data_IF_413205419336
#
_entry.id   IF_413205419336
#
_cell.length_a   1.000
_cell.length_b   1.000
_cell.length_c   1.000
_cell.angle_alpha   90.00
_cell.angle_beta   90.00
_cell.angle_gamma   90.00
#
_symmetry.space_group_name_H-M   'P 1'
#
loop_
_entity.id
_entity.type
_entity.pdbx_description
1 polymer ?
#
# COMPACT_ATOMS: atom_id res chain seq x y z
N UNK A 1 27.39 -7.58 -9.46
CA UNK A 1 26.72 -6.11 -9.29
C UNK A 1 25.46 -7.32 -8.64
N UNK A 2 24.70 -6.19 -7.35
CA UNK A 2 23.27 -6.13 -6.97
C UNK A 2 22.59 -5.92 -7.99
N UNK A 3 21.43 -6.56 -8.17
CA UNK A 3 19.82 -5.93 -8.71
C UNK A 3 19.42 -5.07 -8.55
N UNK A 4 19.64 -3.97 -8.82
CA UNK A 4 18.52 -3.12 -8.60
C UNK A 4 17.20 -2.99 -8.90
N UNK A 5 16.30 -2.82 -7.78
CA UNK A 5 14.85 -2.61 -8.32
C UNK A 5 14.12 -1.67 -8.26
N UNK A 6 13.74 -1.39 -9.13
CA UNK A 6 13.03 0.08 -9.20
C UNK A 6 11.59 0.36 -8.39
N UNK A 7 11.51 1.53 -7.75
CA UNK A 7 9.95 1.93 -7.08
C UNK A 7 8.83 1.79 -8.11
N UNK A 8 8.95 1.79 -9.44
CA UNK A 8 8.39 1.85 -10.59
C UNK A 8 8.11 0.34 -10.98
N UNK A 9 8.96 -0.47 -10.94
CA UNK A 9 8.92 -1.46 -10.93
C UNK A 9 8.24 -2.44 -10.05
N UNK A 10 8.37 -1.86 -8.95
CA UNK A 10 7.45 -2.58 -7.78
C UNK A 10 5.97 -2.12 -7.81
N UNK A 11 5.53 -1.00 -7.86
CA UNK A 11 4.62 -0.39 -8.48
C UNK A 11 3.42 -1.38 -9.50
N UNK A 12 4.52 -1.70 -10.31
CA UNK A 12 3.89 -2.34 -11.31
C UNK A 12 3.70 -3.15 -11.21
N UNK A 13 4.69 -4.60 -10.64
CA UNK A 13 4.35 -5.92 -10.06
C UNK A 13 2.72 -6.00 -8.87
N UNK A 14 2.80 -4.99 -8.42
CA UNK A 14 1.65 -4.85 -7.15
C UNK A 14 0.53 -4.54 -8.16
N UNK A 15 0.57 -3.77 -9.45
CA UNK A 15 -0.66 -3.73 -9.99
C UNK A 15 -1.23 -4.77 -11.26
N UNK A 16 0.29 -6.11 -11.31
CA UNK A 16 0.10 -6.93 -12.31
C UNK A 16 -0.53 -8.12 -11.31
N UNK A 17 -0.17 -7.90 -10.38
CA UNK A 17 -0.65 -9.22 -9.00
C UNK A 17 -2.48 -8.80 -9.13
N UNK A 18 -2.90 -8.02 -8.81
CA UNK A 18 -3.92 -7.31 -8.92
C UNK A 18 -4.67 -8.15 -10.10
N UNK A 19 -4.43 -7.17 -11.28
CA UNK A 19 -4.92 -8.20 -12.37
C UNK A 19 -5.24 -9.31 -12.28
N UNK A 20 -3.92 -9.99 -12.32
CA UNK A 20 -3.86 -11.65 -12.15
C UNK A 20 -4.90 -12.38 -11.73
N UNK A 21 -6.00 -11.68 -10.45
CA UNK A 21 -6.61 -12.25 -9.66
C UNK A 21 -7.65 -12.59 -10.45
N UNK A 22 -7.95 -11.63 -11.37
CA UNK A 22 -8.89 -11.55 -12.04
C UNK A 22 -9.17 -12.89 -12.95
N UNK A 23 -7.86 -13.36 -13.46
CA UNK A 23 -8.11 -13.81 -14.33
C UNK A 23 -7.24 -15.51 -13.90
N UNK A 24 -6.90 -15.76 -12.50
CA UNK A 24 -6.82 -16.67 -12.17
C UNK A 24 -7.39 -17.29 -10.93
N UNK A 25 -7.27 -18.64 -10.54
CA UNK A 25 -7.83 -19.12 -9.09
C UNK A 25 -6.66 -18.65 -8.15
N UNK A 26 -7.12 -18.27 -6.98
CA UNK A 26 -6.28 -17.77 -6.01
C UNK A 26 -6.83 -17.85 -4.52
N UNK A 27 -5.50 -18.47 -3.76
CA UNK A 27 -6.12 -19.20 -2.47
C UNK A 27 -5.13 -18.66 -1.33
N UNK A 28 -5.78 -18.09 -0.22
CA UNK A 28 -5.28 -17.77 0.99
C UNK A 28 -5.31 -19.46 1.96
N UNK A 29 -3.96 -20.28 2.08
CA UNK A 29 -3.98 -21.19 2.62
C UNK A 29 -3.36 -20.72 4.06
N UNK A 30 -3.37 -21.69 5.29
CA UNK A 30 -3.48 -22.12 6.32
C UNK A 30 -2.68 -23.42 6.62
N UNK A 31 -1.39 -23.64 7.15
CA UNK A 31 -1.11 -24.80 7.04
C UNK A 31 -0.23 -24.87 8.52
N UNK A 32 0.35 -26.01 8.68
CA UNK A 32 1.36 -26.74 10.11
C UNK A 32 2.36 -26.08 10.48
N UNK A 33 2.86 -26.26 11.63
CA UNK A 33 4.24 -25.44 11.18
C UNK A 33 5.66 -26.19 10.14
N UNK A 34 6.36 -25.54 9.83
CA UNK A 34 7.38 -26.47 9.50
C UNK A 34 8.81 -26.95 10.56
N UNK A 35 8.70 -28.38 10.29
CA UNK A 35 9.28 -28.86 11.34
C UNK A 35 10.48 -28.52 11.29
N UNK A 36 11.57 -28.65 12.38
CA UNK A 36 12.97 -28.51 13.03
C UNK A 36 13.20 -29.85 12.71
N UNK A 37 12.76 -30.66 13.09
CA UNK A 37 12.58 -32.23 13.26
C UNK A 37 11.40 -33.17 12.86
N UNK A 38 12.13 -34.13 12.33
CA UNK A 38 10.80 -34.60 11.90
C UNK A 38 10.00 -35.75 13.03
N UNK A 39 8.97 -35.25 13.56
CA UNK A 39 8.83 -35.29 14.98
C UNK A 39 7.16 -36.52 14.59
N UNK A 40 6.80 -37.30 15.10
CA UNK A 40 5.55 -37.84 15.20
C UNK A 40 4.80 -37.40 16.11
N UNK A 41 3.53 -36.87 15.48
CA UNK A 41 3.03 -35.42 16.48
C UNK A 41 2.84 -34.11 15.89
N UNK A 42 3.56 -34.50 14.76
CA UNK A 42 3.33 -33.03 14.09
C UNK A 42 2.15 -32.18 14.16
N UNK A 43 2.05 -30.96 13.93
CA UNK A 43 0.54 -29.94 14.42
C UNK A 43 0.22 -30.20 15.69
N UNK A 44 0.82 -30.80 16.76
CA UNK A 44 0.50 -30.81 18.28
C UNK A 44 0.62 -29.70 18.95
N UNK A 45 -0.16 -29.20 19.89
CA UNK A 45 0.02 -27.89 20.59
C UNK A 45 1.18 -27.96 21.72
N UNK A 46 1.91 -29.04 21.91
CA UNK A 46 2.91 -29.65 22.74
C UNK A 46 4.46 -29.37 21.57
N UNK A 47 4.03 -29.16 20.62
CA UNK A 47 5.66 -28.58 19.54
C UNK A 47 5.48 -27.61 19.32
N UNK A 48 4.64 -26.30 19.75
CA UNK A 48 4.64 -25.22 19.25
C UNK A 48 5.14 -24.43 20.84
N UNK A 49 5.40 -25.36 21.54
CA UNK A 49 5.45 -24.69 23.41
C UNK A 49 7.12 -24.93 23.84
N UNK A 50 8.14 -25.80 22.90
CA UNK A 50 9.15 -26.23 23.15
C UNK A 50 10.42 -26.09 22.30
N UNK A 51 9.75 -25.70 21.04
CA UNK A 51 10.49 -25.32 19.68
C UNK A 51 10.22 -23.93 19.36
N UNK A 52 10.70 -22.60 18.92
CA UNK A 52 10.88 -21.45 18.00
C UNK A 52 9.96 -21.51 16.71
N UNK A 53 9.02 -21.97 16.40
CA UNK A 53 8.62 -21.81 15.12
C UNK A 53 9.31 -21.07 14.09
N UNK A 54 10.02 -21.85 13.42
CA UNK A 54 10.58 -20.91 12.69
C UNK A 54 9.64 -19.87 11.62
N UNK A 55 10.32 -18.63 10.92
CA UNK A 55 9.31 -18.13 9.79
C UNK A 55 9.42 -19.12 9.06
N UNK A 56 8.33 -19.50 8.11
CA UNK A 56 8.36 -19.70 6.55
C UNK A 56 8.95 -18.82 5.92
N UNK A 57 9.53 -19.99 5.12
CA UNK A 57 10.92 -19.55 4.54
C UNK A 57 10.17 -19.52 2.87
N UNK A 58 10.35 -18.88 1.97
CA UNK A 58 10.01 -18.88 0.63
C UNK A 58 11.36 -19.21 -0.31
N UNK A 59 11.38 -20.54 -0.17
CA UNK A 59 12.44 -21.24 -1.23
C UNK A 59 12.26 -22.87 -1.40
N UNK A 60 12.70 -23.43 -2.42
CA UNK A 60 12.57 -24.10 -3.33
C UNK A 60 12.44 -25.56 -2.04
N UNK A 61 13.20 -25.64 -0.94
CA UNK A 61 13.31 -26.56 -0.52
C UNK A 61 12.56 -26.82 0.21
N UNK A 62 11.50 -25.72 0.79
CA UNK A 62 10.31 -26.54 1.55
C UNK A 62 8.64 -26.46 1.10
N UNK A 63 8.99 -25.72 -0.29
CA UNK A 63 8.10 -26.03 -1.19
C UNK A 63 7.26 -27.48 -1.03
N UNK A 64 7.45 -28.27 -0.94
CA UNK A 64 7.12 -29.73 -0.82
C UNK A 64 6.29 -29.83 0.45
N UNK A 65 7.06 -29.21 1.54
CA UNK A 65 6.23 -29.61 2.97
C UNK A 65 5.45 -28.63 2.84
N UNK A 66 5.65 -27.08 2.55
CA UNK A 66 4.21 -26.07 2.64
C UNK A 66 2.97 -27.04 1.81
N UNK A 67 3.21 -27.73 0.81
CA UNK A 67 2.11 -28.53 -0.10
C UNK A 67 1.47 -29.67 0.64
N UNK A 68 2.46 -30.25 1.54
CA UNK A 68 1.73 -31.48 2.18
C UNK A 68 1.00 -30.92 3.59
N UNK A 69 1.61 -29.72 4.26
CA UNK A 69 1.09 -29.32 5.40
C UNK A 69 0.18 -28.33 5.30
N UNK A 70 -0.40 -28.00 4.11
CA UNK A 70 -1.28 -27.15 3.89
C UNK A 70 -3.00 -27.58 4.50
N UNK A 71 -3.84 -27.44 5.08
CA UNK A 71 -5.06 -27.55 5.91
C UNK A 71 -5.82 -26.97 5.22
N UNK A 72 -5.79 -25.70 4.82
CA UNK A 72 -7.57 -24.69 4.76
C UNK A 72 -6.73 -23.94 3.80
N UNK A 73 -8.16 -23.86 2.66
CA UNK A 73 -7.81 -22.61 1.58
C UNK A 73 -9.20 -21.60 1.37
N UNK A 74 -8.89 -20.65 1.26
CA UNK A 74 -10.26 -19.82 0.65
C UNK A 74 -9.43 -19.16 -0.44
N UNK A 75 -10.45 -18.94 -1.25
CA UNK A 75 -10.67 -18.07 -2.31
C UNK A 75 -10.26 -16.78 -1.79
N UNK A 76 -9.51 -16.01 -2.89
CA UNK A 76 -9.53 -14.66 -2.84
C UNK A 76 -9.60 -14.38 -4.10
N UNK A 77 -10.44 -12.99 -3.74
CA UNK A 77 -10.85 -12.35 -4.90
C UNK A 77 -10.55 -10.85 -5.03
N UNK A 78 -10.95 -10.32 -6.11
CA UNK A 78 -10.98 -8.45 -6.18
C UNK A 78 -11.63 -8.19 -4.86
N UNK A 79 -12.50 -8.67 -4.20
CA UNK A 79 -12.87 -7.69 -2.98
C UNK A 79 -12.34 -7.54 -1.53
N UNK A 80 -11.42 -8.92 -1.87
CA UNK A 80 -10.36 -9.42 -1.14
C UNK A 80 -8.83 -9.03 -0.59
N UNK A 81 -8.94 -8.06 -1.73
CA UNK A 81 -7.36 -7.34 -2.25
C UNK A 81 -7.16 -5.95 -2.13
N UNK A 82 -6.42 -5.53 -1.63
CA UNK A 82 -6.68 -3.65 -1.97
C UNK A 82 -5.06 -3.58 -2.05
N UNK A 83 -4.91 -2.66 -2.57
CA UNK A 83 -3.16 -1.86 -2.82
C UNK A 83 -2.60 -1.12 -1.22
N UNK A 84 -1.89 -0.46 -0.92
CA UNK A 84 -1.83 -0.35 0.79
C UNK A 84 -0.48 0.80 0.17
N UNK A 85 -0.05 1.50 1.42
CA UNK A 85 0.63 2.62 1.45
C UNK A 85 1.04 2.89 3.05
N UNK A 86 2.26 2.99 3.20
CA UNK A 86 2.83 2.85 4.78
C UNK A 86 1.76 4.14 5.26
N UNK A 87 1.11 3.90 6.56
CA UNK A 87 -0.11 5.02 7.74
C UNK A 87 0.80 5.35 8.12
N UNK A 88 0.85 6.78 7.84
CA UNK A 88 0.95 8.15 8.46
C UNK A 88 -0.50 9.45 8.93
N UNK A 89 -0.36 8.94 10.01
CA UNK A 89 -1.72 9.59 10.80
C UNK A 89 -1.37 11.30 10.95
N UNK A 90 -2.15 12.11 10.45
CA UNK A 90 -2.02 13.53 10.95
C UNK A 90 -2.08 13.90 12.21
N UNK A 91 -1.19 14.57 12.93
CA UNK A 91 -1.56 14.60 14.19
C UNK A 91 -0.76 16.08 14.79
N UNK A 92 -1.26 16.78 15.30
CA UNK A 92 -1.31 18.47 15.02
C UNK A 92 0.05 18.68 16.21
N UNK A 93 0.54 19.67 15.67
CA UNK A 93 2.15 20.33 16.21
C UNK A 93 3.35 19.63 15.82
N UNK A 94 2.84 18.24 14.55
CA UNK A 94 4.13 17.58 13.86
C UNK A 94 4.71 18.17 12.47
N UNK A 95 5.47 18.09 12.37
CA UNK A 95 6.42 18.20 10.94
C UNK A 95 6.47 17.22 10.07
N UNK A 96 5.87 17.30 8.45
CA UNK A 96 5.67 16.64 8.04
C UNK A 96 6.72 16.65 6.88
N UNK A 97 6.94 16.11 6.12
CA UNK A 97 7.62 16.52 4.73
C UNK A 97 6.79 17.04 3.64
N UNK A 98 7.08 17.97 2.23
CA UNK A 98 6.33 18.01 1.71
C UNK A 98 6.57 17.11 0.14
N UNK A 99 5.29 17.10 -0.47
CA UNK A 99 6.38 16.28 -2.07
C UNK A 99 7.22 17.09 -2.74
N UNK A 100 8.42 16.32 -2.81
CA UNK A 100 9.43 16.41 -4.30
C UNK A 100 9.98 15.35 -4.94
N UNK A 101 9.63 15.57 -6.20
CA UNK A 101 10.47 14.84 -7.22
C UNK A 101 11.95 14.26 -7.06
N UNK A 102 12.40 15.30 -6.51
CA UNK A 102 14.57 15.52 -6.37
C UNK A 102 14.80 15.08 -5.29
N UNK A 103 14.09 14.37 -4.07
CA UNK A 103 14.58 13.60 -3.28
C UNK A 103 15.68 12.44 -3.30
N UNK A 104 17.13 12.46 -2.60
CA UNK A 104 18.40 12.05 -3.31
C UNK A 104 19.12 12.25 -2.25
N UNK A 105 20.27 11.70 -2.21
CA UNK A 105 21.21 11.61 -1.17
C UNK A 105 21.87 12.96 -1.33
N UNK A 106 21.54 13.94 -1.85
CA UNK A 106 21.95 15.28 -1.96
C UNK A 106 20.98 16.40 -1.40
N UNK A 107 19.93 15.62 -1.38
CA UNK A 107 18.67 16.38 -0.98
C UNK A 107 17.74 15.54 -0.42
N UNK A 108 18.09 15.54 1.05
CA UNK A 108 17.04 14.72 1.95
C UNK A 108 15.85 15.41 2.52
N UNK A 109 14.89 14.77 2.54
CA UNK A 109 13.44 15.03 3.22
C UNK A 109 13.97 15.65 4.68
N UNK A 110 13.50 16.40 4.66
CA UNK A 110 14.01 17.50 6.01
C UNK A 110 13.31 16.86 7.38
N UNK A 111 12.19 16.18 7.53
CA UNK A 111 11.51 16.01 8.49
C UNK A 111 11.84 14.23 8.96
N UNK A 112 11.86 13.46 7.62
CA UNK A 112 11.72 11.96 7.77
C UNK A 112 13.37 11.32 7.94
N UNK A 113 14.16 12.25 7.03
CA UNK A 113 15.53 12.54 6.82
C UNK A 113 15.79 11.21 5.79
N UNK A 114 15.10 10.94 5.32
CA UNK A 114 15.39 10.36 3.59
C UNK A 114 15.43 10.63 2.39
N UNK A 115 15.91 9.59 1.92
CA UNK A 115 16.57 10.38 0.67
C UNK A 115 15.77 9.52 -0.61
N UNK A 116 14.15 9.53 -0.60
CA UNK A 116 13.53 8.55 -1.56
C UNK A 116 12.24 9.25 -1.06
N UNK A 117 11.54 9.50 -2.14
CA UNK A 117 10.04 10.52 -1.56
C UNK A 117 9.21 9.31 -1.46
N UNK A 118 8.81 8.17 -1.54
CA UNK A 118 7.91 6.84 -0.99
C UNK A 118 8.17 6.31 0.26
N UNK A 119 9.48 7.17 0.64
CA UNK A 119 10.13 6.30 2.32
C UNK A 119 9.90 7.82 2.98
N UNK A 120 9.18 9.10 2.52
CA UNK A 120 8.88 10.35 3.01
C UNK A 120 7.76 10.55 3.56
N UNK A 121 7.35 11.42 4.79
CA UNK A 121 6.16 11.58 4.98
C UNK A 121 5.35 12.68 4.66
N UNK A 122 5.38 12.78 3.14
CA UNK A 122 5.02 13.47 2.77
C UNK A 122 3.21 13.85 2.18
N UNK A 123 2.73 12.58 2.74
CA UNK A 123 1.19 12.48 2.97
C UNK A 123 0.57 12.07 4.33
N UNK A 124 -0.40 12.11 4.66
CA UNK A 124 -1.14 11.58 5.85
C UNK A 124 -2.78 11.48 5.55
N UNK A 125 -2.91 10.44 6.98
CA UNK A 125 -4.26 10.37 6.84
C UNK A 125 -5.20 11.06 8.29
N UNK A 126 -6.05 11.45 8.02
CA UNK A 126 -6.24 12.21 9.17
C UNK A 126 -7.53 11.14 10.05
N UNK A 127 -8.21 11.31 11.23
CA UNK A 127 -9.18 10.37 11.82
C UNK A 127 -10.35 10.32 11.21
N UNK A 128 -10.64 11.07 10.20
CA UNK A 128 -12.11 10.86 9.14
C UNK A 128 -11.69 10.20 8.15
N UNK A 129 -10.36 9.34 7.77
CA UNK A 129 -10.32 8.13 7.05
C UNK A 129 -9.78 9.51 5.90
N UNK A 130 -9.85 10.60 5.80
CA UNK A 130 -9.66 11.15 4.15
C UNK A 130 -8.24 11.37 4.05
N UNK A 131 -7.40 11.11 2.77
CA UNK A 131 -5.84 11.49 2.63
C UNK A 131 -5.68 12.83 1.93
N UNK A 132 -4.86 13.05 2.61
CA UNK A 132 -3.94 14.33 2.02
C UNK A 132 -2.68 14.17 1.66
N UNK A 133 -2.12 15.16 0.47
CA UNK A 133 -0.56 15.27 0.37
C UNK A 133 -0.30 16.67 0.32
N UNK A 134 0.92 16.56 1.18
CA UNK A 134 1.33 17.99 1.57
C UNK A 134 2.17 18.83 0.47
N UNK A 135 1.99 19.56 -0.46
CA UNK A 135 2.20 20.13 -1.06
C UNK A 135 3.31 21.22 -0.76
N UNK A 136 3.04 21.83 0.33
CA UNK A 136 4.23 22.94 1.07
C UNK A 136 4.04 22.35 2.45
N UNK A 137 5.42 22.40 3.26
CA UNK A 137 5.42 22.65 4.21
C UNK A 137 5.76 23.79 5.00
N UNK A 138 6.70 25.19 4.69
CA UNK A 138 7.00 26.30 4.97
C UNK A 138 8.92 26.27 5.07
N UNK A 139 9.18 25.34 4.23
CA UNK A 139 10.68 25.35 4.33
C UNK A 139 11.25 25.72 3.11
N UNK A 140 12.42 26.31 3.39
CA UNK A 140 13.11 26.26 2.23
C UNK A 140 14.53 26.29 3.06
N UNK A 141 15.27 27.02 1.16
CA UNK A 141 16.98 26.78 1.61
C UNK A 141 17.57 25.14 0.90
N UNK A 142 18.69 25.08 1.34
CA UNK A 142 19.18 23.64 0.92
C UNK A 142 19.54 23.27 2.08
N UNK A 143 18.87 21.72 2.66
CA UNK A 143 18.78 21.06 3.33
C UNK A 143 18.32 21.54 4.94
N UNK A 144 17.10 22.47 4.80
CA UNK A 144 16.41 22.85 6.10
C UNK A 144 16.60 21.97 6.97
N UNK A 145 17.14 22.33 8.18
CA UNK A 145 17.26 21.72 9.27
C UNK A 145 15.82 22.48 10.64
N UNK A 146 15.31 23.51 10.53
CA UNK A 146 13.63 23.21 11.03
C UNK A 146 12.50 23.49 10.01
N UNK A 147 12.21 22.66 10.41
CA UNK A 147 10.69 22.27 9.54
C UNK A 147 9.50 22.39 10.36
N UNK A 148 8.87 23.64 9.72
CA UNK A 148 7.30 24.26 10.54
C UNK A 148 7.07 22.76 10.55
N UNK A 149 5.83 23.07 11.88
CA UNK A 149 4.87 21.97 12.34
C UNK A 149 3.64 22.33 12.13
N UNK A 150 3.03 21.55 11.37
CA UNK A 150 1.45 21.36 10.57
C UNK A 150 0.68 21.51 12.33
N UNK A 151 -0.45 22.83 12.41
CA UNK A 151 -1.10 23.17 13.72
C UNK A 151 -2.56 22.57 13.24
N UNK A 152 -3.53 22.83 11.97
CA UNK A 152 -4.48 22.72 11.26
C UNK A 152 -4.58 21.53 10.75
N UNK A 153 -5.88 20.51 11.29
CA UNK A 153 -5.63 19.86 10.44
C UNK A 153 -6.20 19.62 9.12
N UNK A 154 -5.76 19.28 8.20
CA UNK A 154 -6.65 19.19 6.70
C UNK A 154 -7.94 18.94 6.93
N UNK A 155 -8.91 19.51 6.39
CA UNK A 155 -10.74 19.39 6.23
C UNK A 155 -11.37 19.69 4.61
N UNK A 156 -10.10 20.54 3.88
CA UNK A 156 -10.48 20.88 2.42
C UNK A 156 -10.82 19.75 1.48
N UNK A 157 -11.77 19.86 1.25
CA UNK A 157 -11.47 18.42 -0.01
C UNK A 157 -11.57 19.07 -1.16
N UNK A 158 -11.50 20.20 -1.84
CA UNK A 158 -11.47 20.77 -3.07
C UNK A 158 -10.78 19.94 -4.30
N UNK A 159 -10.90 20.26 -5.40
CA UNK A 159 -9.76 20.17 -6.40
C UNK A 159 -8.57 20.84 -6.28
N UNK A 160 -8.81 21.97 -5.99
CA UNK A 160 -7.94 22.54 -5.95
C UNK A 160 -7.40 22.86 -4.59
N UNK A 161 -6.07 22.78 -4.30
CA UNK A 161 -5.80 22.50 -2.86
C UNK A 161 -5.97 24.40 -2.19
N UNK A 162 -6.64 24.75 -0.58
CA UNK A 162 -6.75 26.06 -0.32
C UNK A 162 -5.06 26.77 -0.37
N UNK A 163 -5.19 27.89 -0.05
CA UNK A 163 -3.81 28.81 0.05
C UNK A 163 -3.15 28.07 1.03
N UNK A 164 -2.06 28.63 1.49
CA UNK A 164 -0.92 28.61 2.41
C UNK A 164 -1.63 28.59 3.64
N UNK A 165 -1.79 27.94 4.70
CA UNK A 165 -1.66 28.35 6.24
C UNK A 165 -0.63 28.58 6.89
N UNK A 166 -1.58 29.00 7.67
CA UNK A 166 -0.67 30.12 8.98
C UNK A 166 0.79 29.54 9.51
N UNK A 167 0.54 28.48 9.08
CA UNK A 167 1.76 27.17 9.47
C UNK A 167 2.72 27.05 9.13
N UNK A 168 2.64 27.19 7.54
CA UNK A 168 3.06 26.97 6.46
C UNK A 168 2.73 25.82 5.73
N UNK A 169 1.84 24.90 6.09
CA UNK A 169 1.03 24.10 5.22
C UNK A 169 -0.06 24.44 4.13
N UNK A 170 0.11 23.33 3.29
CA UNK A 170 -0.85 23.46 2.27
C UNK A 170 -0.86 21.81 1.62
N UNK A 171 -2.07 21.39 1.86
CA UNK A 171 -2.47 20.03 1.88
C UNK A 171 -3.62 20.12 0.67
N UNK A 172 -3.31 18.74 -0.34
CA UNK A 172 -4.42 18.47 -1.49
C UNK A 172 -4.82 17.20 -0.88
N UNK A 173 -6.07 17.13 -1.12
CA UNK A 173 -6.96 16.14 -0.72
C UNK A 173 -6.68 15.06 -1.96
N UNK A 174 -7.08 13.85 -1.67
CA UNK A 174 -6.99 12.88 -2.89
C UNK A 174 -8.10 11.96 -2.77
N UNK A 175 -8.45 11.45 -1.65
CA UNK A 175 -9.43 10.44 -1.46
C UNK A 175 -9.86 10.67 0.19
N UNK A 176 -10.91 9.67 0.47
CA UNK A 176 -11.50 8.99 1.46
C UNK A 176 -11.78 7.74 1.58
N UNK A 177 -11.11 6.79 2.63
CA UNK A 177 -11.13 5.42 2.70
C UNK A 177 -12.80 4.86 2.82
N UNK A 178 -13.41 4.21 2.11
CA UNK A 178 -14.58 3.75 2.27
C UNK A 178 -15.07 2.70 3.78
N UNK A 179 -16.20 2.81 3.93
CA UNK A 179 -16.27 2.53 5.69
C UNK A 179 -16.47 0.68 5.45
N UNK A 180 -16.69 0.75 3.97
CA UNK A 180 -16.35 -1.24 3.81
C UNK A 180 -15.14 -1.65 4.03
N UNK A 181 -14.34 -0.74 3.10
CA UNK A 181 -12.57 -1.21 3.28
C UNK A 181 -12.09 -0.81 4.71
N UNK A 182 -12.66 -0.30 5.42
CA UNK A 182 -12.36 0.28 6.70
C UNK A 182 -12.29 -0.79 7.57
N UNK A 183 -13.42 -1.48 7.69
CA UNK A 183 -13.84 -2.97 8.42
C UNK A 183 -13.35 -3.74 8.30
N UNK A 184 -12.50 -4.34 6.60
CA UNK A 184 -11.68 -5.35 6.15
C UNK A 184 -9.92 -5.40 6.40
N UNK A 185 -9.61 -3.89 6.39
CA UNK A 185 -8.31 -3.76 6.16
C UNK A 185 -7.72 -2.72 6.34
N UNK A 186 -8.35 -1.80 7.71
CA UNK A 186 -7.86 -1.01 8.58
C UNK A 186 -6.70 -2.06 9.43
N UNK A 187 -5.36 -1.19 9.69
CA UNK A 187 -4.25 -1.37 9.90
C UNK A 187 -3.41 -0.33 9.84
N UNK A 188 -2.88 -0.18 11.57
CA UNK A 188 -1.86 -0.26 12.38
C UNK A 188 -0.16 0.63 11.68
N UNK A 189 -0.29 -0.28 10.52
CA UNK A 189 0.92 -0.35 9.78
C UNK A 189 0.83 0.57 8.44
N UNK A 190 -0.67 0.16 7.64
CA UNK A 190 -0.92 0.33 6.06
C UNK A 190 -2.10 1.10 6.50
N UNK A 191 -2.44 1.91 5.42
CA UNK A 191 -4.17 2.22 4.71
C UNK A 191 -4.06 1.97 3.63
N UNK A 192 -5.00 1.82 3.23
CA UNK A 192 -5.45 1.18 1.78
C UNK A 192 -5.37 1.89 1.10
N UNK A 193 -5.57 2.16 -0.49
CA UNK A 193 -5.67 2.92 -1.68
C UNK A 193 -6.96 2.32 -2.39
N UNK A 194 -7.94 3.03 -3.10
CA UNK A 194 -8.88 2.69 -3.56
C UNK A 194 -8.20 1.69 -5.00
N UNK A 195 -8.82 0.46 -5.33
CA UNK A 195 -8.74 0.00 -6.09
C UNK A 195 -9.76 0.40 -7.60
N UNK A 196 -8.85 0.42 -8.76
CA UNK A 196 -9.78 0.35 -9.82
C UNK A 196 -9.94 2.35 -9.66
N UNK A 197 -8.58 3.05 -9.00
CA UNK A 197 -9.01 4.41 -9.60
C UNK A 197 -9.08 5.21 -11.27
N UNK A 198 -7.86 4.14 -11.92
CA UNK A 198 -8.26 4.84 -13.61
C UNK A 198 -9.36 4.68 -14.11
N UNK A 199 -10.47 3.81 -13.77
CA UNK A 199 -11.63 3.65 -14.49
C UNK A 199 -12.80 3.66 -13.40
N UNK A 200 -12.60 4.42 -12.74
CA UNK A 200 -13.44 4.79 -11.48
C UNK A 200 -14.49 5.64 -12.31
N UNK A 201 -15.74 5.30 -11.78
CA UNK A 201 -17.23 6.04 -12.04
C UNK A 201 -17.59 6.86 -11.37
N UNK A 202 -17.13 6.84 -9.74
CA UNK A 202 -17.23 7.38 -8.41
C UNK A 202 -17.22 9.03 -8.68
N UNK A 203 -18.21 9.44 -8.81
CA UNK A 203 -18.15 11.30 -8.98
C UNK A 203 -16.56 11.97 -7.90
N UNK A 204 -16.66 11.14 -6.95
CA UNK A 204 -15.29 11.81 -5.96
C UNK A 204 -14.33 11.99 -6.54
N UNK A 205 -14.03 10.43 -6.43
CA UNK A 205 -12.65 9.83 -7.97
C UNK A 205 -12.57 10.55 -8.84
N UNK A 206 -13.55 10.42 -9.92
CA UNK A 206 -13.55 11.38 -10.87
C UNK A 206 -13.23 12.94 -10.68
N UNK A 207 -13.59 13.64 -10.12
CA UNK A 207 -13.67 14.92 -9.49
C UNK A 207 -11.96 15.16 -9.17
N UNK A 208 -11.27 14.55 -8.33
CA UNK A 208 -10.19 14.61 -8.08
C UNK A 208 -9.21 13.82 -8.93
N UNK A 209 -9.33 13.42 -9.54
CA UNK A 209 -8.24 11.97 -10.90
C UNK A 209 -8.64 13.20 -12.43
N UNK A 210 -9.60 13.54 -12.75
CA UNK A 210 -9.75 14.66 -13.88
C UNK A 210 -10.23 15.96 -13.45
N UNK A 211 -9.83 16.40 -11.94
CA UNK A 211 -9.78 17.92 -11.88
C UNK A 211 -11.06 18.59 -12.55
N UNK A 212 -12.11 17.71 -12.35
CA UNK A 212 -13.20 17.92 -12.91
C UNK A 212 -13.37 18.95 -13.55
N UNK A 213 -12.34 19.46 -14.44
CA UNK A 213 -12.29 20.11 -16.01
C UNK A 213 -11.65 19.18 -16.72
N UNK A 214 -12.08 19.47 -17.95
CA UNK A 214 -10.62 19.04 -19.18
C UNK A 214 -9.68 19.63 -19.23
N UNK A 215 -9.39 20.70 -18.40
CA UNK A 215 -8.34 21.75 -18.40
C UNK A 215 -7.07 21.11 -17.34
N UNK A 216 -7.34 19.90 -17.05
CA UNK A 216 -5.94 19.34 -15.58
C UNK A 216 -4.68 19.04 -15.97
N UNK A 217 -4.27 19.25 -17.51
CA UNK A 217 -3.14 19.15 -17.27
C UNK A 217 -2.64 20.97 -17.68
N UNK A 218 -3.27 21.96 -17.65
CA UNK A 218 -3.11 23.11 -17.60
C UNK A 218 -2.45 23.26 -16.34
N UNK A 219 -2.61 22.86 -15.16
CA UNK A 219 -2.35 23.27 -13.76
C UNK A 219 -1.31 22.26 -13.35
N UNK A 220 -0.21 21.69 -13.75
CA UNK A 220 0.26 20.34 -13.29
C UNK A 220 1.14 20.82 -12.18
N UNK A 221 2.26 22.21 -12.65
CA UNK A 221 2.87 22.55 -11.21
C UNK A 221 2.63 23.80 -10.04
N UNK A 222 2.55 22.97 -9.25
CA UNK A 222 2.12 23.87 -7.82
C UNK A 222 2.58 24.23 -6.99
N UNK A 223 4.01 23.72 -6.94
CA UNK A 223 5.05 25.20 -6.12
C UNK A 223 6.47 25.01 -6.43
N UNK A 224 6.81 25.87 -6.97
CA UNK A 224 8.48 26.59 -6.81
C UNK A 224 9.36 26.87 -5.62
N UNK A 225 9.89 25.68 -5.61
CA UNK A 225 10.62 25.31 -4.21
C UNK A 225 12.26 26.88 -4.50
N UNK A 226 12.18 27.39 -3.19
CA UNK A 226 13.40 28.54 -3.03
C UNK A 226 14.53 27.58 -1.95
N UNK A 227 15.21 27.32 -2.60
CA UNK A 227 16.86 26.51 -2.70
C UNK A 227 17.86 27.70 -1.86
N UNK A 228 17.90 28.72 -2.83
CA UNK A 228 18.63 29.90 -2.38
C UNK A 228 17.39 31.31 -3.11
N UNK A 229 17.62 32.17 -2.33
CA UNK A 229 17.09 33.24 -3.17
C UNK A 229 17.97 34.37 -4.15
N UNK A 230 19.24 34.13 -3.84
CA UNK A 230 20.11 35.04 -4.81
C UNK A 230 20.52 36.27 -3.88
N UNK A 231 21.18 37.48 -4.67
CA UNK A 231 20.76 38.61 -4.47
C UNK A 231 20.92 39.59 -5.27
N UNK A 232 20.86 40.82 -5.13
CA UNK A 232 20.88 41.99 -5.76
C UNK A 232 19.95 41.73 -7.45
N UNK A 233 18.97 41.15 -6.94
CA UNK A 233 17.84 41.26 -8.15
C UNK A 233 16.62 42.27 -7.99
N UNK A 234 16.37 42.50 -9.04
CA UNK A 234 15.60 44.37 -9.39
C UNK A 234 14.66 43.93 -10.99
N UNK A 235 13.67 44.03 -10.59
CA UNK A 235 12.10 44.33 -11.59
C UNK A 235 12.76 42.83 -12.33
N UNK A 236 12.71 41.43 -11.62
CA UNK A 236 12.56 40.61 -12.16
C UNK A 236 11.65 39.45 -12.19
N UNK A 237 11.83 38.90 -13.71
CA UNK A 237 10.28 38.03 -13.97
C UNK A 237 11.22 36.77 -13.92
N UNK A 238 9.96 35.61 -14.19
CA UNK A 238 10.70 34.83 -14.44
C UNK A 238 9.58 33.69 -15.53
N UNK A 239 10.16 32.36 -15.57
CA UNK A 239 9.15 31.61 -16.59
C UNK A 239 9.61 30.33 -16.23
N UNK A 240 8.94 29.30 -16.38
CA UNK A 240 9.23 27.84 -16.40
C UNK A 240 9.87 27.08 -17.78
N UNK A 241 10.93 26.94 -18.10
CA UNK A 241 11.67 26.43 -18.98
C UNK A 241 11.56 24.37 -18.29
N UNK A 242 11.32 23.73 -19.72
CA UNK A 242 11.26 22.32 -19.63
C UNK A 242 11.12 21.39 -20.84
N UNK A 243 10.71 20.98 -20.99
CA UNK A 243 9.97 19.50 -21.75
C UNK A 243 8.27 20.09 -21.95
N UNK A 244 8.04 20.41 -21.22
CA UNK A 244 6.52 21.03 -20.90
C UNK A 244 6.29 22.23 -21.23
N UNK A 245 4.68 23.21 -21.02
CA UNK A 245 4.46 24.26 -21.45
C UNK A 245 3.07 24.92 -21.13
N UNK A 246 3.76 26.33 -21.24
CA UNK A 246 2.91 27.00 -19.83
C UNK A 246 2.65 27.31 -18.68
N UNK A 247 3.61 26.68 -18.27
CA UNK A 247 3.82 27.30 -17.06
C UNK A 247 4.64 28.44 -16.57
N UNK A 248 4.24 29.13 -15.45
CA UNK A 248 4.28 30.76 -15.20
C UNK A 248 4.14 30.82 -13.84
N UNK A 249 5.27 31.75 -13.27
CA UNK A 249 5.20 32.38 -12.16
C UNK A 249 5.58 33.81 -12.01
N UNK A 250 5.44 34.71 -10.63
CA UNK A 250 5.55 35.74 -10.29
C UNK A 250 6.57 35.39 -9.19
N UNK A 251 7.54 36.50 -9.39
CA UNK A 251 8.12 36.71 -8.24
C UNK A 251 8.11 37.84 -7.35
N UNK A 252 8.64 37.47 -6.09
CA UNK A 252 8.45 39.26 -5.44
C UNK A 252 10.40 38.87 -4.68
N UNK A 253 10.95 39.41 -4.14
CA UNK A 253 11.80 40.15 -3.97
C UNK A 253 11.84 41.10 -3.27
N UNK A 254 12.64 41.25 -1.74
CA UNK A 254 12.82 42.08 -0.86
C UNK A 254 14.00 42.13 -0.63
N UNK A 255 14.82 43.27 -0.50
CA UNK A 255 15.95 43.76 -0.60
C UNK A 255 16.94 43.07 -1.48
N UNK A 256 16.46 42.70 -2.69
CA UNK A 256 17.71 42.47 -3.85
C UNK A 256 17.51 40.76 -4.03
N UNK A 257 16.96 39.94 -2.80
CA UNK A 257 17.02 38.90 -2.50
C UNK A 257 15.53 38.18 -3.33
N UNK A 258 15.42 37.10 -3.59
CA UNK A 258 14.36 36.30 -4.05
C UNK A 258 13.35 35.70 -2.65
N UNK A 259 12.32 36.37 -2.28
CA UNK A 259 11.67 35.56 -1.01
C UNK A 259 10.22 34.91 -1.01
N UNK A 260 9.62 34.92 -2.24
CA UNK A 260 8.28 34.16 -2.74
C UNK A 260 8.55 34.31 -4.20
N UNK A 261 8.16 32.68 -4.69
CA UNK A 261 7.56 32.46 -6.28
C UNK A 261 6.14 31.94 -6.07
N UNK A 262 5.19 32.44 -6.88
CA UNK A 262 3.93 32.04 -6.65
C UNK A 262 3.88 31.43 -7.55
N UNK A 263 3.23 30.30 -8.11
CA UNK A 263 2.89 29.27 -9.46
C UNK A 263 1.61 30.34 -9.98
N UNK A 264 1.76 30.87 -11.00
CA UNK A 264 0.03 31.79 -11.58
C UNK A 264 -0.16 30.80 -12.73
N UNK A 265 0.71 29.78 -13.40
CA UNK A 265 -0.11 28.58 -14.32
C UNK A 265 0.94 27.42 -13.80
N UNK A 266 0.03 25.98 -14.05
CA UNK A 266 1.27 24.92 -13.43
C UNK A 266 1.67 24.78 -14.68
N UNK A 267 1.38 25.06 -15.73
CA UNK A 267 1.57 24.49 -17.32
C UNK A 267 1.12 23.05 -17.39
N UNK A 268 1.40 22.55 -18.06
CA UNK A 268 1.26 20.95 -18.91
C UNK A 268 2.46 20.33 -19.71
N UNK A 269 2.41 19.08 -19.24
CA UNK A 269 3.24 18.11 -20.03
C UNK A 269 4.57 17.89 -19.31
N UNK A 270 4.64 18.49 -18.30
CA UNK A 270 6.68 18.77 -17.63
C UNK A 270 6.42 17.35 -17.16
N UNK A 271 8.09 17.07 -17.54
CA UNK A 271 8.66 15.66 -16.53
C UNK A 271 10.01 16.24 -16.44
N UNK A 272 10.64 17.48 -16.80
CA UNK A 272 11.65 18.47 -15.99
C UNK A 272 11.44 19.53 -16.17
N UNK A 273 12.03 20.43 -15.05
CA UNK A 273 11.43 22.12 -15.38
C UNK A 273 12.67 22.82 -15.13
N UNK A 274 13.07 24.06 -15.74
CA UNK A 274 14.26 24.84 -14.76
C UNK A 274 13.22 26.30 -14.48
N UNK A 275 13.46 26.66 -13.43
CA UNK A 275 12.86 28.59 -13.27
C UNK A 275 13.98 29.33 -13.93
N UNK A 276 13.86 29.98 -15.62
CA UNK A 276 14.60 31.21 -15.82
C UNK A 276 14.19 32.22 -15.52
N UNK A 277 14.94 33.07 -15.17
CA UNK A 277 14.92 34.51 -14.28
C UNK A 277 15.19 35.35 -15.48
N UNK A 278 14.52 36.07 -15.91
CA UNK A 278 14.68 37.36 -16.26
C UNK A 278 15.08 38.34 -15.77
N UNK A 279 16.74 39.13 -15.20
CA UNK A 279 16.84 40.28 -14.07
C UNK A 279 18.05 40.72 -15.12
N UNK A 280 17.65 41.89 -14.68
CA UNK A 280 19.42 43.16 -15.59
C UNK A 280 20.48 42.96 -14.34
N UNK A 281 20.11 42.22 -13.23
CA UNK A 281 21.23 42.21 -11.96
C UNK A 281 20.75 41.01 -11.66
N UNK A 282 21.30 41.15 -10.43
CA UNK A 282 21.45 39.48 -9.29
C UNK A 282 22.14 37.95 -9.91
N UNK A 283 22.41 37.91 -8.79
CA UNK A 283 23.10 35.88 -9.02
C UNK A 283 22.81 35.17 -7.89
N UNK A 284 23.33 34.04 -8.08
CA UNK A 284 23.10 32.94 -7.18
C UNK A 284 21.55 32.02 -6.43
N UNK A 285 20.71 32.79 -6.83
CA UNK A 285 19.49 32.51 -6.95
C UNK A 285 19.39 30.66 -7.66
N UNK A 286 18.77 30.13 -6.55
CA UNK A 286 18.08 28.64 -7.23
C UNK A 286 17.24 28.03 -6.81
N UNK A 287 15.87 28.23 -8.00
CA UNK A 287 14.54 27.64 -7.86
C UNK A 287 14.47 26.96 -8.50
N UNK A 288 13.25 25.72 -7.92
CA UNK A 288 13.50 24.67 -8.49
C UNK A 288 11.59 24.58 -8.56
N UNK A 289 11.54 24.01 -9.59
CA UNK A 289 9.80 23.83 -10.06
C UNK A 289 9.50 22.14 -9.55
N UNK A 290 8.62 22.51 -8.33
CA UNK A 290 8.59 20.87 -8.20
C UNK A 290 7.46 20.07 -9.00
N UNK A 291 8.24 19.07 -9.60
CA UNK A 291 7.31 18.33 -10.64
C UNK A 291 6.74 17.28 -10.49
N UNK A 292 4.84 17.32 -10.53
CA UNK A 292 4.16 16.31 -10.06
C UNK A 292 4.50 15.29 -10.62
N UNK A 293 3.54 14.13 -10.58
CA UNK A 293 3.31 12.91 -11.35
C UNK A 293 2.36 13.44 -12.98
N UNK A 294 2.80 12.62 -13.57
CA UNK A 294 2.46 12.86 -15.14
C UNK A 294 1.01 13.35 -14.97
N UNK A 295 0.25 14.09 -15.99
CA UNK A 295 -1.13 14.52 -15.48
C UNK A 295 -1.47 15.21 -13.85
N UNK A 296 -0.47 15.61 -13.51
CA UNK A 296 -0.79 15.86 -12.02
C UNK A 296 -0.83 15.43 -10.98
N UNK A 297 -1.24 15.93 -9.66
CA UNK A 297 -1.63 15.51 -8.38
C UNK A 297 -2.86 14.95 -8.17
N UNK A 298 -2.88 13.82 -7.76
CA UNK A 298 -4.18 13.06 -8.24
C UNK A 298 -4.83 12.35 -9.00
N UNK A 299 -3.94 12.68 -10.31
CA UNK A 299 -4.57 11.57 -11.45
C UNK A 299 -4.33 10.35 -11.12
N UNK A 300 -3.05 9.88 -10.67
CA UNK A 300 -2.26 8.80 -10.90
C UNK A 300 -2.42 8.24 -9.48
N UNK A 301 -2.60 8.27 -8.04
CA UNK A 301 -2.67 7.98 -6.91
C UNK A 301 -1.23 6.56 -6.37
N UNK A 302 -1.80 5.65 -7.79
CA UNK A 302 -0.46 4.57 -7.28
C UNK A 302 0.62 5.08 -7.04
N UNK A 303 0.95 5.67 -8.85
CA UNK A 303 2.14 6.59 -8.78
C UNK A 303 3.01 7.51 -7.47
N UNK A 304 2.11 8.37 -7.53
CA UNK A 304 1.90 9.25 -6.40
C UNK A 304 2.32 9.12 -5.24
N UNK A 305 1.30 7.83 -4.52
CA UNK A 305 1.17 7.75 -2.99
C UNK A 305 2.61 6.04 -3.06
N UNK A 306 3.30 5.91 -3.93
CA UNK A 306 4.29 4.68 -4.22
C UNK A 306 3.41 3.30 -4.05
N UNK A 307 2.55 3.03 -4.37
CA UNK A 307 1.71 1.69 -3.83
C UNK A 307 2.38 0.11 -4.32
N UNK A 308 3.49 -0.01 -3.51
CA UNK A 308 4.33 -0.93 -4.20
C UNK A 308 3.78 -2.33 -3.04
N UNK A 309 2.99 -2.71 -2.02
CA UNK A 309 2.10 -3.38 -1.33
C UNK A 309 0.29 -3.55 -1.78
N UNK A 310 0.49 -4.67 -1.20
CA UNK A 310 -1.17 -5.32 -1.51
C UNK A 310 -1.55 -5.74 -0.22
N UNK A 311 -2.29 -5.47 0.44
CA UNK A 311 -2.97 -6.91 1.23
C UNK A 311 -3.85 -7.23 1.15
N UNK A 312 -4.21 -8.37 1.47
CA UNK A 312 -4.94 -9.97 1.54
C UNK A 312 -5.73 -9.85 2.40
N UNK A 313 -7.07 -9.84 2.30
CA UNK A 313 -8.11 -10.17 3.62
C UNK A 313 -8.58 -11.52 3.07
N UNK A 314 -8.75 -12.26 3.85
CA UNK A 314 -9.12 -13.94 3.93
C UNK A 314 -9.49 -14.12 5.72
N UNK A 315 -10.84 -14.86 5.54
CA UNK A 315 -11.61 -14.54 6.70
C UNK A 315 -11.95 -15.98 6.88
N UNK A 316 -11.23 -16.94 7.74
CA UNK A 316 -11.85 -18.31 7.80
C UNK A 316 -12.93 -18.73 9.26
N UNK A 317 -13.97 -18.88 8.62
CA UNK A 317 -14.94 -19.02 9.61
C UNK A 317 -15.46 -20.62 10.38
N UNK A 318 -15.86 -20.58 11.55
CA UNK A 318 -16.59 -22.31 12.08
C UNK A 318 -17.76 -22.01 11.62
N UNK A 319 -18.55 -20.66 11.55
CA UNK A 319 -19.95 -20.46 10.67
C UNK A 319 -20.37 -20.96 9.17
N UNK A 320 -18.84 -20.63 8.67
CA UNK A 320 -18.95 -21.26 7.36
C UNK A 320 -19.02 -22.75 7.13
N UNK A 321 -18.09 -23.35 8.06
CA UNK A 321 -17.37 -24.73 8.07
C UNK A 321 -16.12 -24.84 7.23
N UNK A 322 -15.69 -23.16 7.17
CA UNK A 322 -14.67 -23.65 6.25
C UNK A 322 -13.20 -23.63 7.53
N UNK A 323 -13.44 -23.57 8.43
CA UNK A 323 -11.85 -23.88 9.33
C UNK A 323 -12.62 -24.41 10.90
N UNK A 324 -12.15 -24.96 11.55
CA UNK A 324 -12.50 -25.68 12.96
C UNK A 324 -11.45 -24.98 13.74
N UNK A 325 -12.54 -23.72 14.71
CA UNK A 325 -12.10 -22.78 15.27
C UNK A 325 -10.99 -23.00 16.44
N UNK A 326 -10.41 -24.39 16.61
CA UNK A 326 -9.97 -24.87 18.02
C UNK A 326 -8.51 -25.27 17.18
N UNK A 327 -8.17 -25.59 15.91
CA UNK A 327 -7.02 -25.43 14.98
C UNK A 327 -6.29 -24.13 15.33
N UNK A 328 -4.82 -24.79 15.45
CA UNK A 328 -3.57 -23.94 15.28
C UNK A 328 -3.07 -24.08 14.22
N UNK A 329 -2.56 -22.86 13.66
CA UNK A 329 -1.51 -22.92 12.57
C UNK A 329 -0.58 -22.12 12.46
N UNK A 330 0.77 -22.28 11.51
CA UNK A 330 1.86 -21.54 11.71
C UNK A 330 2.14 -20.76 10.20
N UNK A 331 1.51 -21.24 9.23
CA UNK A 331 2.12 -21.31 8.04
C UNK A 331 0.81 -20.48 7.35
N UNK A 332 0.70 -19.05 6.64
CA UNK A 332 0.03 -18.34 5.77
C UNK A 332 0.76 -18.41 4.63
N UNK A 333 0.23 -18.97 3.46
CA UNK A 333 0.60 -18.70 2.00
C UNK A 333 -0.33 -18.51 1.07
N UNK A 334 -0.02 -18.55 -0.46
CA UNK A 334 -1.04 -18.01 -1.34
C UNK A 334 -0.68 -19.12 -2.60
N UNK A 335 -1.80 -19.78 -2.90
CA UNK A 335 -1.70 -20.70 -4.19
C UNK A 335 -1.92 -20.14 -5.16
N UNK A 336 -1.98 -20.52 -6.39
CA UNK A 336 -1.80 -20.13 -7.88
C UNK A 336 -2.48 -21.05 -8.78
N UNK A 337 -4.00 -21.01 -8.75
CA UNK A 337 -4.60 -22.02 -10.01
C UNK A 337 -3.87 -23.65 -9.58
N UNK A 338 -4.34 -23.88 -8.28
CA UNK A 338 -4.36 -25.38 -7.50
C UNK A 338 -5.13 -26.07 -8.78
N UNK A 339 -4.66 -27.18 -9.04
CA UNK A 339 -5.58 -28.59 -9.87
C UNK A 339 -6.59 -29.44 -8.98
N UNK A 340 -7.43 -29.77 -9.49
CA UNK A 340 -8.56 -30.64 -9.05
C UNK A 340 -7.70 -32.16 -9.05
N UNK A 341 -8.12 -33.03 -8.17
CA UNK A 341 -7.81 -33.90 -8.01
C UNK A 341 -8.08 -35.55 -8.82
N UNK A 342 -9.29 -34.91 -9.38
CA UNK A 342 -9.85 -35.36 -10.75
C UNK A 342 -9.54 -35.38 -12.09
N UNK A 343 -8.45 -34.54 -12.06
CA UNK A 343 -7.34 -34.66 -13.35
C UNK A 343 -6.34 -33.46 -13.32
N UNK A 344 -5.70 -33.72 -14.07
CA UNK A 344 -4.61 -32.48 -14.71
C UNK A 344 -4.87 -31.89 -15.57
N UNK A 345 -4.43 -30.67 -15.01
CA UNK A 345 -4.72 -29.35 -16.18
C UNK A 345 -6.22 -29.33 -15.74
N UNK A 346 -6.93 -29.62 -14.58
CA UNK A 346 -8.77 -28.67 -14.44
C UNK A 346 -7.96 -28.29 -12.96
N UNK A 347 -8.40 -27.11 -13.44
CA UNK A 347 -8.16 -25.63 -12.21
C UNK A 347 -9.50 -25.78 -11.25
N UNK A 348 -9.18 -25.50 -9.98
CA UNK A 348 -10.01 -25.44 -8.72
C UNK A 348 -10.86 -24.62 -8.48
N UNK A 349 -11.51 -24.17 -8.54
CA UNK A 349 -12.53 -23.18 -8.44
C UNK A 349 -13.32 -23.13 -7.68
N UNK A 350 -13.50 -23.75 -6.52
CA UNK A 350 -14.59 -23.89 -5.61
C UNK A 350 -14.08 -22.44 -4.71
N UNK A 351 -15.00 -22.34 -3.21
CA UNK A 351 -14.55 -21.22 -2.78
C UNK A 351 -13.81 -21.17 -1.50
N UNK A 352 -13.51 -23.04 -1.06
CA UNK A 352 -12.97 -23.01 0.02
C UNK A 352 -11.93 -24.18 -0.18
N UNK A 353 -11.03 -25.21 0.11
CA UNK A 353 -10.79 -26.54 0.34
C UNK A 353 -10.36 -26.72 1.63
N UNK A 354 -10.20 -28.04 2.01
CA UNK A 354 -9.62 -28.74 3.43
C UNK A 354 -9.01 -29.70 2.78
N UNK A 355 -7.96 -30.21 3.25
CA UNK A 355 -7.04 -31.38 2.96
C UNK A 355 -7.21 -32.00 4.34
N UNK A 356 -8.40 -32.16 4.90
CA UNK A 356 -8.34 -32.69 6.42
C UNK A 356 -9.36 -34.19 5.61
N UNK A 357 -9.26 -35.28 6.02
CA UNK A 357 -9.96 -36.54 5.20
C UNK A 357 -11.77 -36.53 6.20
N UNK A 358 -12.57 -36.60 4.98
CA UNK A 358 -14.17 -36.46 5.78
C UNK A 358 -14.26 -38.39 6.28
N UNK A 359 -14.87 -38.74 7.41
CA UNK A 359 -15.75 -39.46 7.50
C UNK A 359 -16.47 -39.85 8.32
N UNK A 360 -17.62 -40.50 7.68
CA UNK A 360 -18.89 -40.53 7.75
C UNK A 360 -19.14 -41.72 9.58
N UNK A 361 -20.24 -41.73 10.44
CA UNK A 361 -20.03 -42.27 11.67
C UNK A 361 -21.50 -43.07 11.54
N UNK A 362 -21.96 -43.98 11.74
CA UNK A 362 -22.73 -44.71 11.67
C UNK A 362 -23.90 -44.62 13.24
N UNK A 363 -23.20 -44.94 13.59
CA UNK A 363 -23.65 -44.88 15.29
C UNK A 363 -23.24 -43.13 16.27
N UNK A 364 -24.28 -43.01 17.11
CA UNK A 364 -24.80 -41.74 18.15
C UNK A 364 -23.57 -41.85 18.85
N UNK A 365 -22.44 -41.60 18.02
CA UNK A 365 -20.85 -41.25 19.58
C UNK A 365 -21.00 -39.32 19.93
N UNK A 366 -21.32 -39.41 21.38
CA UNK A 366 -19.75 -38.24 21.52
C UNK A 366 -18.79 -37.86 21.19
N UNK A 367 -18.60 -37.41 20.73
CA UNK A 367 -16.97 -37.23 19.61
C UNK A 367 -17.21 -35.39 20.03
N UNK A 368 -15.69 -35.26 20.70
CA UNK A 368 -14.90 -33.51 20.44
C UNK A 368 -13.72 -33.28 19.61
N UNK A 369 -13.67 -32.40 19.38
CA UNK A 369 -12.73 -31.81 18.86
C UNK A 369 -10.94 -31.89 19.44
N UNK A 370 -10.17 -32.78 19.17
CA UNK A 370 -9.30 -32.94 19.70
C UNK A 370 -9.03 -34.42 19.86
N UNK A 371 -10.62 -35.13 20.00
CA UNK A 371 -10.62 -36.69 19.90
C UNK A 371 -9.30 -37.45 19.48
N UNK A 372 -8.53 -38.48 19.64
CA UNK A 372 -8.17 -39.34 19.18
C UNK A 372 -9.07 -40.14 18.35
N UNK A 373 -9.23 -40.82 17.23
CA UNK A 373 -9.67 -42.07 16.43
C UNK A 373 -8.26 -42.98 16.24
N UNK A 374 -9.44 -44.10 16.55
CA UNK A 374 -8.32 -44.90 15.46
C UNK A 374 -8.83 -45.93 14.98
N UNK A 375 -8.25 -46.68 13.53
CA UNK A 375 -8.76 -47.71 12.87
C UNK A 375 -8.07 -48.52 12.75
N UNK A 376 -8.60 -50.24 13.14
CA UNK A 376 -7.46 -51.37 12.96
C UNK A 376 -7.63 -51.60 11.46
N UNK A 377 -6.50 -51.46 10.96
CA UNK A 377 -6.37 -51.87 9.02
C UNK A 377 -6.42 -53.09 8.79
N UNK A 378 -6.16 -54.02 10.02
CA UNK A 378 -5.51 -55.77 10.28
C UNK A 378 -4.15 -55.80 10.14
N UNK A 379 -3.95 -56.67 10.16
CA UNK A 379 -2.57 -57.32 10.15
C UNK A 379 -1.50 -56.38 10.63
N UNK A 380 -1.88 -56.16 12.44
CA UNK A 380 -1.63 -55.09 13.10
C UNK A 380 -0.98 -53.57 12.73
N UNK A 381 -2.14 -53.19 11.40
CA UNK A 381 -2.05 -51.97 11.06
C UNK A 381 -2.81 -51.34 11.96
N UNK A 382 -2.81 -49.72 12.68
CA UNK A 382 -3.67 -49.09 13.12
C UNK A 382 -3.56 -47.13 12.55
N UNK A 383 -4.43 -47.19 11.73
CA UNK A 383 -4.71 -45.86 11.21
C UNK A 383 -5.10 -45.25 12.11
N UNK A 384 -4.80 -43.97 12.61
CA UNK A 384 -4.66 -42.58 13.50
C UNK A 384 -5.15 -41.53 13.44
N UNK A 385 -5.99 -40.87 13.73
CA UNK A 385 -6.26 -39.39 13.53
C UNK A 385 -6.61 -38.68 14.76
N UNK A 386 -7.03 -37.20 14.76
CA UNK A 386 -7.68 -36.96 15.63
C UNK A 386 -9.07 -35.50 15.05
N UNK A 387 -9.95 -35.61 16.08
CA UNK A 387 -10.72 -34.81 15.33
C UNK A 387 -10.34 -33.28 14.87
N UNK A 388 -11.10 -33.13 14.09
CA UNK A 388 -10.62 -31.40 13.67
C UNK A 388 -12.05 -30.98 13.48
N UNK A 389 -13.04 -31.31 13.48
CA UNK A 389 -14.65 -31.41 13.45
C UNK A 389 -15.41 -31.69 13.64
N UNK A 390 -16.83 -32.36 13.79
CA UNK A 390 -17.44 -32.97 13.96
C UNK A 390 -18.73 -32.29 13.71
N UNK A 391 -19.44 -32.32 12.71
CA UNK A 391 -21.06 -32.36 12.85
C UNK A 391 -22.08 -33.30 12.74
N UNK A 392 -22.92 -33.11 14.31
CA UNK A 392 -23.86 -34.02 14.86
C UNK A 392 -24.74 -34.24 13.97
N UNK A 393 -25.57 -33.52 13.04
CA UNK A 393 -26.99 -33.53 12.18
C UNK A 393 -26.32 -34.78 11.03
N UNK A 394 -25.06 -34.18 10.25
CA UNK A 394 -24.05 -35.42 9.63
C UNK A 394 -24.02 -36.37 9.32
N UNK A 395 -23.64 -36.07 10.81
CA UNK A 395 -22.38 -37.27 11.21
C UNK A 395 -21.09 -38.00 10.59
N UNK A 396 -20.78 -36.53 10.03
CA UNK A 396 -19.15 -36.14 9.44
C UNK A 396 -18.71 -35.73 10.01
N UNK A 397 -17.06 -36.35 10.34
CA UNK A 397 -16.10 -36.14 10.87
C UNK A 397 -15.11 -35.18 10.28
#
# INVERSE_FOLDING_TARGET
>A
MSAFVTDQFRILNANSFIESINDNSYYAFLGLSNPTTPNPGFGRTSDWNTSINNNPIDNFQYLSHYRDTSLFGKKITSENVRRVVKRVDWISNTSYDMYRHDYSEYTEAPSSKVFNLYNSNYYVITDEFKVYICLENGTSGKNPTNVPRSLFKPVDTSIEPPTVGSDGYRWKYLFTISPSDIIKFDSTEYFIVPNNWENSLNNEIVRIRDGGNSDIQNNQIKKVYIESGGSGYVDTTASILGDGSGGEVSITTTNGEITSVVVTSGGKGYTYGIVNLNSSSGTGAKLIPIIPPSKGHGYDIYKELGTDKVLIYARFDDSTKDFPTDTKFAQVGILKNPETFSGVGITFTGGNFSSLYSIGITTSISINVGDKITQNQGNGLIAEGYVASFDTETKIL
#
